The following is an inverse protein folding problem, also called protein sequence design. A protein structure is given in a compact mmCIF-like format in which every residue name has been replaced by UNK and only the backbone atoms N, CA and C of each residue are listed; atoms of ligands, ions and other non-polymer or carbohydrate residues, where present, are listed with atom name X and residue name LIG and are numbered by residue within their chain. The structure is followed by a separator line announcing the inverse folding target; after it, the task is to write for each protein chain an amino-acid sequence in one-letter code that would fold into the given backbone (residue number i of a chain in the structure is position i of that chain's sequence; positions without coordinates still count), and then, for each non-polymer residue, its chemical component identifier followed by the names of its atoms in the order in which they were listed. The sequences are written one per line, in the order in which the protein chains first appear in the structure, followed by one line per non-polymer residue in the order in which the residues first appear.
data_IF_425136249337
#
_entry.id   IF_425136249337
#
_cell.length_a   1.000
_cell.length_b   1.000
_cell.length_c   1.000
_cell.angle_alpha   90.00
_cell.angle_beta   90.00
_cell.angle_gamma   90.00
#
_symmetry.space_group_name_H-M   'P 1'
#
loop_
_entity.id
_entity.type
_entity.pdbx_description
1 polymer ?
#
# COMPACT_ATOMS: atom_id res chain seq x y z
N UNK A 1 -0.94 -7.44 -9.99
CA UNK A 1 -1.56 -6.13 -10.32
C UNK A 1 -1.27 -6.24 -11.86
N UNK A 2 -1.89 -5.28 -12.41
CA UNK A 2 -1.71 -4.73 -13.94
C UNK A 2 -1.68 -3.47 -14.48
N UNK A 3 -0.70 -3.26 -15.36
CA UNK A 3 -0.40 -2.06 -15.62
C UNK A 3 -0.85 -1.81 -17.21
N UNK A 4 -1.60 -0.46 -17.63
CA UNK A 4 -2.45 -0.77 -18.67
C UNK A 4 -1.70 0.71 -19.59
N UNK A 5 -1.14 0.73 -20.47
CA UNK A 5 -0.48 2.12 -20.98
C UNK A 5 -0.91 2.08 -22.38
N UNK A 6 -1.31 2.73 -22.99
CA UNK A 6 -2.14 3.00 -24.31
C UNK A 6 -3.79 3.11 -24.33
N UNK A 7 -4.41 3.16 -25.65
CA UNK A 7 -5.28 3.55 -26.01
C UNK A 7 -6.76 2.30 -26.43
N UNK A 8 -5.96 1.28 -25.85
CA UNK A 8 -7.20 -0.04 -25.80
C UNK A 8 -7.39 -0.08 -24.26
N UNK A 9 -8.01 0.38 -23.36
CA UNK A 9 -8.41 0.21 -21.97
C UNK A 9 -8.74 -0.91 -21.93
N UNK A 10 -10.32 -0.76 -22.55
CA UNK A 10 -11.07 -1.96 -22.12
C UNK A 10 -10.99 -3.51 -22.23
N UNK A 11 -9.91 -3.41 -24.01
CA UNK A 11 -9.07 -4.21 -23.64
C UNK A 11 -8.41 -5.20 -22.96
N UNK A 12 -7.54 -4.06 -22.34
CA UNK A 12 -6.43 -3.81 -21.32
C UNK A 12 -7.12 -4.63 -20.18
N UNK A 13 -8.38 -4.26 -19.37
CA UNK A 13 -8.76 -4.19 -18.49
C UNK A 13 -9.82 -6.00 -18.25
N UNK A 14 -10.39 -6.31 -19.50
CA UNK A 14 -10.40 -7.80 -19.62
C UNK A 14 -10.01 -8.81 -19.56
N UNK A 15 -8.34 -8.60 -20.11
CA UNK A 15 -7.26 -9.04 -20.23
C UNK A 15 -6.52 -9.26 -18.88
N UNK A 16 -6.77 -7.78 -17.92
CA UNK A 16 -6.13 -8.37 -16.65
C UNK A 16 -7.13 -8.83 -15.71
N UNK A 17 -8.18 -8.56 -15.89
CA UNK A 17 -9.78 -9.84 -15.10
C UNK A 17 -9.65 -10.95 -15.27
N UNK A 18 -9.39 -11.39 -16.38
CA UNK A 18 -9.19 -13.10 -16.93
C UNK A 18 -7.92 -13.29 -16.17
N UNK A 19 -6.87 -13.19 -16.28
CA UNK A 19 -5.25 -13.24 -15.43
C UNK A 19 -5.61 -13.14 -13.68
N UNK A 20 -6.14 -12.32 -13.61
CA UNK A 20 -6.58 -12.24 -12.22
C UNK A 20 -7.79 -14.07 -11.51
N UNK A 21 -8.07 -14.14 -12.51
CA UNK A 21 -9.01 -15.53 -12.20
C UNK A 21 -7.61 -16.80 -12.45
N UNK A 22 -6.78 -16.70 -12.16
CA UNK A 22 -5.58 -17.85 -13.16
C UNK A 22 -5.42 -18.50 -10.91
N UNK A 23 -5.02 -20.02 -11.03
CA UNK A 23 -4.39 -20.20 -10.02
C UNK A 23 -3.28 -19.57 -9.14
N UNK A 24 -2.76 -18.51 -10.53
CA UNK A 24 -1.57 -18.10 -9.84
C UNK A 24 -1.96 -16.72 -8.77
N UNK A 25 -3.25 -15.92 -8.92
CA UNK A 25 -3.77 -14.80 -8.28
C UNK A 25 -3.57 -15.02 -6.80
N UNK A 26 -3.14 -14.26 -5.79
CA UNK A 26 -3.19 -14.37 -4.74
C UNK A 26 -4.95 -14.66 -3.53
N UNK A 27 -5.29 -15.43 -3.09
CA UNK A 27 -6.52 -15.70 -2.90
C UNK A 27 -6.73 -14.66 -2.19
N UNK A 28 -6.01 -14.35 -1.34
CA UNK A 28 -6.85 -12.65 0.33
C UNK A 28 -6.01 -11.38 -0.12
N UNK A 29 -6.09 -11.30 -1.60
CA UNK A 29 -5.54 -10.08 -2.27
C UNK A 29 -6.32 -9.27 -3.15
N UNK A 30 -6.56 -8.31 -3.12
CA UNK A 30 -7.90 -7.31 -3.34
C UNK A 30 -7.29 -7.65 -5.08
N UNK A 31 -7.78 -7.15 -5.86
CA UNK A 31 -7.59 -7.28 -7.68
C UNK A 31 -7.08 -5.50 -7.80
N UNK A 32 -6.00 -5.36 -8.48
CA UNK A 32 -5.40 -4.19 -8.54
C UNK A 32 -5.04 -3.63 -9.68
N UNK A 33 -5.67 -2.70 -10.58
CA UNK A 33 -5.63 -2.07 -12.23
C UNK A 33 -5.03 -1.03 -11.68
N UNK A 34 -3.38 -0.66 -12.02
CA UNK A 34 -2.93 0.39 -12.13
C UNK A 34 -3.04 0.90 -14.02
N UNK A 35 -3.92 2.20 -14.59
CA UNK A 35 -4.13 2.61 -15.95
C UNK A 35 -2.99 3.99 -15.92
N UNK A 36 -2.28 4.21 -16.70
CA UNK A 36 -1.61 5.15 -16.52
C UNK A 36 -1.78 5.50 -18.15
N UNK A 37 -2.26 6.67 -18.42
CA UNK A 37 -2.93 7.32 -19.82
C UNK A 37 -2.75 8.82 -19.56
N UNK A 38 -2.92 9.44 -20.36
CA UNK A 38 -3.53 11.10 -21.00
C UNK A 38 -4.47 10.98 -20.98
N UNK A 39 -5.09 10.31 -21.52
CA UNK A 39 -6.59 10.28 -22.17
C UNK A 39 -7.58 8.64 -22.58
N UNK A 40 -9.01 8.99 -23.09
CA UNK A 40 -9.50 7.77 -23.56
C UNK A 40 -10.83 8.59 -24.50
N UNK A 41 -10.80 7.50 -25.62
CA UNK A 41 -12.35 8.07 -26.21
C UNK A 41 -13.26 6.98 -25.44
N UNK A 42 -14.40 7.92 -25.47
CA UNK A 42 -15.68 7.52 -24.86
C UNK A 42 -16.99 7.40 -26.56
N UNK A 43 -17.95 6.43 -26.25
CA UNK A 43 -18.59 6.61 -27.37
C UNK A 43 -18.43 6.01 -28.64
N UNK A 44 -17.26 4.94 -28.61
CA UNK A 44 -17.52 3.61 -29.67
C UNK A 44 -17.97 2.51 -28.95
N UNK A 45 -18.35 1.37 -29.88
CA UNK A 45 -18.40 0.05 -29.15
C UNK A 45 -17.55 -1.08 -28.23
N UNK A 46 -16.66 -0.05 -27.56
CA UNK A 46 -15.68 -0.60 -26.68
C UNK A 46 -15.33 0.42 -25.80
N UNK A 47 -16.36 0.84 -24.91
CA UNK A 47 -16.51 1.49 -23.57
C UNK A 47 -15.88 0.99 -22.64
N UNK A 48 -14.76 1.30 -21.97
CA UNK A 48 -13.99 1.12 -21.21
C UNK A 48 -14.76 1.59 -19.52
N UNK A 49 -15.53 2.39 -19.66
CA UNK A 49 -16.44 2.52 -18.39
C UNK A 49 -17.35 1.00 -17.59
N UNK A 50 -18.08 0.69 -18.57
CA UNK A 50 -18.92 -0.84 -18.75
C UNK A 50 -17.77 -1.54 -17.94
N UNK A 51 -16.83 -1.96 -18.31
CA UNK A 51 -15.86 -2.73 -17.84
C UNK A 51 -15.22 -2.77 -16.76
N UNK A 52 -14.91 -1.28 -16.39
CA UNK A 52 -14.02 -0.98 -15.18
C UNK A 52 -15.40 -0.70 -14.05
N UNK A 53 -16.63 -0.45 -14.34
CA UNK A 53 -17.32 -0.47 -13.52
C UNK A 53 -17.69 -2.31 -13.11
N UNK A 54 -17.72 -3.07 -13.85
CA UNK A 54 -17.83 -4.17 -13.77
C UNK A 54 -16.32 -5.11 -12.91
N UNK A 55 -15.44 -3.96 -13.18
CA UNK A 55 -14.17 -4.65 -12.38
C UNK A 55 -14.58 -4.46 -10.96
N UNK A 56 -14.62 -3.08 -10.87
CA UNK A 56 -15.03 -2.25 -9.68
C UNK A 56 -16.43 -3.05 -8.29
N UNK A 57 -17.30 -3.40 -8.94
CA UNK A 57 -18.55 -4.63 -8.69
C UNK A 57 -18.32 -5.74 -8.00
N UNK A 58 -17.20 -6.43 -8.80
CA UNK A 58 -16.46 -7.62 -8.26
C UNK A 58 -15.22 -7.35 -7.49
N UNK A 59 -15.00 -6.10 -6.90
CA UNK A 59 -14.17 -5.87 -5.44
C UNK A 59 -13.24 -5.80 -6.05
N UNK A 60 -12.71 -5.61 -6.89
CA UNK A 60 -11.03 -4.92 -7.59
C UNK A 60 -10.90 -3.33 -7.52
N UNK A 61 -10.44 -2.69 -7.51
CA UNK A 61 -9.51 -1.33 -7.27
C UNK A 61 -8.81 -0.96 -9.03
N UNK A 62 -9.08 -0.07 -9.21
CA UNK A 62 -8.56 0.41 -10.46
C UNK A 62 -8.08 2.21 -9.63
N UNK A 63 -6.61 2.28 -9.99
CA UNK A 63 -5.82 3.12 -9.71
C UNK A 63 -5.51 4.04 -11.44
N UNK A 64 -5.71 4.89 -10.92
CA UNK A 64 -5.34 6.12 -12.54
C UNK A 64 -4.34 6.82 -12.15
N UNK A 65 -3.31 6.93 -13.27
CA UNK A 65 -2.70 7.97 -12.99
C UNK A 65 -2.44 8.81 -14.46
N UNK A 66 -3.52 10.12 -14.15
CA UNK A 66 -3.38 11.11 -15.46
C UNK A 66 -2.20 11.80 -15.10
N UNK A 67 -1.55 11.31 -17.03
CA UNK A 67 -0.52 12.43 -17.31
C UNK A 67 -0.68 13.07 -18.21
N UNK A 68 -0.68 14.78 -18.30
CA UNK A 68 -0.48 15.76 -19.04
C UNK A 68 0.23 16.00 -19.66
N UNK A 69 0.55 16.04 -20.99
CA UNK A 69 1.62 16.63 -21.34
C UNK A 69 1.39 17.98 -21.70
N UNK A 70 2.78 18.79 -21.90
CA UNK A 70 2.99 20.07 -21.53
C UNK A 70 2.04 21.06 -22.73
N UNK A 71 1.71 20.58 -23.92
CA UNK A 71 0.35 20.53 -24.66
C UNK A 71 -0.63 19.73 -25.15
N UNK A 72 -0.73 18.99 -24.57
CA UNK A 72 -2.34 18.42 -24.38
C UNK A 72 -3.45 18.95 -23.68
N UNK A 73 -4.49 18.69 -24.25
CA UNK A 73 -5.99 19.11 -24.12
C UNK A 73 -6.15 18.33 -22.46
N UNK A 74 -6.62 18.80 -21.71
CA UNK A 74 -7.10 18.11 -20.32
C UNK A 74 -8.23 16.98 -20.46
N UNK A 75 -7.93 15.96 -20.86
CA UNK A 75 -9.33 14.75 -20.84
C UNK A 75 -9.44 14.37 -19.77
N UNK A 76 -10.05 15.18 -18.71
CA UNK A 76 -10.69 15.13 -17.50
C UNK A 76 -11.60 13.40 -17.57
N UNK A 77 -11.56 12.56 -18.16
CA UNK A 77 -12.13 11.33 -18.42
C UNK A 77 -11.82 10.08 -17.42
N UNK A 78 -10.29 10.31 -17.21
CA UNK A 78 -9.34 9.41 -16.54
C UNK A 78 -10.00 8.94 -15.08
N UNK A 79 -10.98 9.87 -14.24
CA UNK A 79 -10.91 9.58 -13.08
C UNK A 79 -12.22 8.77 -12.98
N UNK A 80 -13.34 9.20 -13.70
CA UNK A 80 -14.20 8.13 -14.18
C UNK A 80 -13.95 6.25 -13.96
N UNK A 81 -12.88 5.62 -14.85
CA UNK A 81 -12.56 4.52 -14.56
C UNK A 81 -11.72 4.20 -13.16
N UNK A 82 -11.34 5.53 -12.20
CA UNK A 82 -10.65 5.10 -11.19
C UNK A 82 -12.03 4.29 -9.72
N UNK A 83 -11.12 3.85 -9.29
CA UNK A 83 -12.03 3.39 -7.51
C UNK A 83 -12.28 4.56 -6.96
N UNK A 84 -12.84 4.76 -6.06
CA UNK A 84 -12.73 6.41 -5.03
C UNK A 84 -11.77 6.32 -4.11
N UNK A 85 -11.19 7.79 -4.53
CA UNK A 85 -9.70 7.92 -3.84
C UNK A 85 -8.63 7.50 -4.51
N UNK A 86 -8.75 7.03 -5.55
CA UNK A 86 -7.45 6.11 -6.04
C UNK A 86 -7.01 6.86 -7.96
N UNK A 87 -7.59 8.07 -7.82
CA UNK A 87 -7.07 9.01 -8.92
C UNK A 87 -6.11 9.71 -8.45
N UNK A 88 -4.97 9.95 -9.20
CA UNK A 88 -3.78 10.52 -9.45
C UNK A 88 -3.47 11.42 -10.57
N UNK A 89 -3.19 12.68 -10.20
CA UNK A 89 -2.96 13.20 -11.75
C UNK A 89 -1.64 14.59 -11.62
N UNK A 90 -1.17 14.62 -12.51
CA UNK A 90 0.19 15.74 -12.57
C UNK A 90 -0.25 17.31 -12.95
N UNK A 91 -1.53 17.42 -12.97
CA UNK A 91 -1.58 18.64 -13.47
C UNK A 91 -1.22 19.92 -12.40
N UNK A 92 -1.64 19.38 -10.86
CA UNK A 92 -1.73 20.38 -9.88
C UNK A 92 0.21 20.31 -9.37
N UNK A 93 0.72 18.82 -9.37
CA UNK A 93 2.01 18.50 -9.06
C UNK A 93 2.69 17.57 -9.33
N UNK A 94 3.48 17.77 -9.69
CA UNK A 94 4.43 15.95 -10.00
C UNK A 94 3.99 14.44 -9.63
N UNK A 95 3.11 13.90 -9.80
CA UNK A 95 3.17 12.24 -8.90
C UNK A 95 4.53 11.79 -8.39
N UNK A 96 3.92 11.62 -7.67
CA UNK A 96 5.27 10.72 -6.87
C UNK A 96 4.70 9.32 -6.54
N UNK A 97 5.78 8.68 -6.65
CA UNK A 97 5.69 7.09 -6.42
C UNK A 97 5.39 6.53 -4.92
N UNK A 98 5.92 7.39 -4.22
CA UNK A 98 5.10 7.51 -2.83
C UNK A 98 3.88 7.48 -2.86
N UNK A 99 3.28 8.28 -3.10
CA UNK A 99 1.52 8.53 -3.55
C UNK A 99 1.08 6.65 -4.46
N UNK A 100 1.86 6.59 -4.84
CA UNK A 100 1.17 5.12 -5.89
C UNK A 100 1.18 3.84 -5.02
N UNK A 101 2.33 3.90 -4.20
CA UNK A 101 2.69 3.19 -3.21
C UNK A 101 1.32 3.40 -1.87
N UNK A 102 1.56 4.49 -1.57
CA UNK A 102 0.17 4.40 -0.73
C UNK A 102 -1.00 3.58 -1.04
N UNK A 103 -1.25 4.38 -2.13
CA UNK A 103 -2.94 3.67 -2.96
C UNK A 103 -3.07 1.88 -3.01
N UNK A 104 -1.66 1.59 -3.37
CA UNK A 104 -1.37 0.18 -3.33
C UNK A 104 -1.70 -0.57 -1.93
N UNK A 105 -1.02 0.15 -0.61
CA UNK A 105 -1.37 0.34 0.51
C UNK A 105 -3.12 0.08 0.69
N UNK A 106 -3.38 1.22 0.69
CA UNK A 106 -4.42 1.13 0.87
C UNK A 106 -5.57 0.20 0.48
N UNK A 107 -5.21 -0.63 -0.57
CA UNK A 107 -5.63 -1.41 -1.38
C UNK A 107 -5.42 -3.04 -0.80
N UNK A 108 -4.82 -2.94 -0.03
CA UNK A 108 -4.10 -4.48 0.20
C UNK A 108 -3.20 -5.09 1.24
N UNK A 109 -2.89 -3.72 2.14
CA UNK A 109 -1.56 -3.67 3.30
C UNK A 109 -3.20 -3.56 4.40
N UNK A 110 -2.83 -4.60 5.20
CA UNK A 110 -3.50 -5.16 6.63
C UNK A 110 -2.74 -5.92 7.38
N UNK A 111 -3.55 -5.51 8.45
CA UNK A 111 -2.54 -6.35 9.49
C UNK A 111 -3.29 -7.36 10.09
N UNK A 112 -2.43 -8.57 10.31
CA UNK A 112 -3.19 -9.86 10.99
C UNK A 112 -3.71 -9.57 12.46
N UNK A 113 -4.51 -10.31 12.74
CA UNK A 113 -5.31 -10.56 13.73
C UNK A 113 -4.57 -10.51 15.49
N UNK A 114 -5.40 -9.13 15.64
CA UNK A 114 -4.23 -8.98 17.51
C UNK A 114 -3.03 -7.85 16.93
N UNK A 115 -2.80 -7.47 15.58
CA UNK A 115 -2.05 -6.49 15.24
C UNK A 115 -2.73 -4.97 15.23
N UNK A 116 -1.68 -3.79 15.29
CA UNK A 116 -2.46 -2.38 15.58
C UNK A 116 -1.74 -2.27 14.53
N UNK A 117 -2.26 -1.36 13.29
CA UNK A 117 -1.65 -0.81 12.41
C UNK A 117 -1.15 0.43 13.06
N UNK A 118 -0.04 0.65 12.51
CA UNK A 118 0.48 2.12 12.65
C UNK A 118 0.40 2.98 11.17
N UNK A 119 -0.42 4.01 11.30
CA UNK A 119 -1.05 4.88 10.89
C UNK A 119 -0.83 6.11 10.99
N UNK A 120 0.15 6.67 10.37
CA UNK A 120 0.26 8.55 10.19
C UNK A 120 -0.66 9.01 9.86
N UNK A 121 -1.61 8.67 8.97
CA UNK A 121 -2.60 9.88 8.15
C UNK A 121 -3.51 8.60 7.40
N UNK A 122 -4.46 8.91 7.80
CA UNK A 122 -5.74 8.18 6.95
C UNK A 122 -5.98 6.45 7.11
N UNK A 123 -5.93 5.97 7.87
CA UNK A 123 -6.22 4.48 8.39
C UNK A 123 -5.75 3.39 7.54
N UNK A 124 -4.35 3.88 7.02
CA UNK A 124 -3.57 2.66 6.20
C UNK A 124 -2.45 2.56 6.81
N UNK A 125 -1.96 0.90 7.01
CA UNK A 125 -1.14 0.67 7.63
C UNK A 125 0.34 0.70 7.37
N UNK A 126 0.29 2.54 6.89
CA UNK A 126 1.90 2.72 6.10
C UNK A 126 3.16 2.25 6.69
N UNK A 127 3.36 2.31 8.39
CA UNK A 127 4.55 2.15 9.08
C UNK A 127 4.59 0.91 9.92
N UNK A 128 3.75 -0.32 8.88
CA UNK A 128 4.06 -1.38 9.73
C UNK A 128 2.71 -1.77 10.58
N UNK A 129 3.01 -3.32 11.35
CA UNK A 129 1.55 -3.50 11.89
C UNK A 129 2.57 -4.23 13.46
N UNK A 130 1.85 -3.63 14.26
CA UNK A 130 2.75 -3.92 15.82
C UNK A 130 1.68 -4.66 16.66
N UNK A 131 2.20 -5.53 17.56
CA UNK A 131 1.60 -6.67 18.62
C UNK A 131 2.60 -6.21 19.59
N UNK A 132 1.88 -6.20 21.09
CA UNK A 132 2.72 -5.70 22.35
C UNK A 132 2.79 -7.03 22.61
N UNK A 133 3.87 -7.60 23.01
CA UNK A 133 4.39 -8.86 24.25
C UNK A 133 3.89 -8.38 25.66
N UNK A 134 3.19 -9.68 25.95
CA UNK A 134 3.28 -9.64 27.86
C UNK A 134 4.45 -9.92 28.52
N UNK A 135 5.23 -11.01 27.54
CA UNK A 135 6.33 -11.80 28.55
C UNK A 135 7.05 -10.56 28.74
N UNK A 136 8.14 -10.25 30.02
CA UNK A 136 9.48 -9.90 30.01
C UNK A 136 10.72 -10.81 29.87
N UNK A 137 11.04 -10.35 28.87
CA UNK A 137 12.17 -10.82 28.27
C UNK A 137 13.48 -10.03 28.08
N UNK A 138 14.83 -10.21 27.97
CA UNK A 138 16.09 -9.26 27.46
C UNK A 138 15.86 -9.24 25.97
N UNK A 139 16.38 -8.36 25.60
CA UNK A 139 16.27 -7.77 24.10
C UNK A 139 16.87 -8.68 23.18
N UNK A 140 17.71 -9.38 23.67
CA UNK A 140 17.98 -10.52 23.03
C UNK A 140 16.56 -11.84 22.36
N UNK A 141 16.46 -12.30 23.90
CA UNK A 141 15.22 -13.57 23.35
C UNK A 141 14.09 -12.57 22.86
N UNK A 142 13.82 -11.55 22.85
CA UNK A 142 12.41 -10.69 22.58
C UNK A 142 12.89 -10.54 21.09
N UNK A 143 13.82 -10.20 20.28
CA UNK A 143 13.86 -10.90 19.06
C UNK A 143 13.76 -11.85 18.34
N UNK A 144 14.46 -12.83 19.28
CA UNK A 144 14.44 -13.98 18.74
C UNK A 144 12.91 -14.77 18.59
N UNK A 145 11.80 -13.78 19.97
CA UNK A 145 10.79 -14.30 19.85
C UNK A 145 10.02 -13.83 18.91
N UNK A 146 10.25 -12.40 18.27
CA UNK A 146 9.37 -11.99 17.63
C UNK A 146 9.70 -12.42 16.27
N UNK A 147 10.87 -12.72 15.87
CA UNK A 147 11.60 -14.10 14.76
C UNK A 147 10.08 -15.12 14.71
N UNK A 148 11.02 -15.41 15.84
CA UNK A 148 10.36 -17.42 15.29
C UNK A 148 9.30 -17.63 15.53
N UNK A 149 8.10 -16.60 16.33
CA UNK A 149 7.05 -16.76 16.56
C UNK A 149 6.10 -16.10 15.92
N UNK A 150 6.55 -14.89 15.12
CA UNK A 150 5.57 -14.04 14.81
C UNK A 150 5.94 -13.43 13.77
N UNK A 151 7.09 -13.89 12.71
CA UNK A 151 7.57 -13.90 11.60
C UNK A 151 7.92 -12.10 11.63
N UNK A 152 8.64 -11.97 12.37
CA UNK A 152 8.93 -10.00 13.03
C UNK A 152 10.04 -10.00 13.37
N UNK A 153 10.13 -8.62 13.74
CA UNK A 153 11.40 -7.89 14.49
C UNK A 153 10.72 -7.05 15.61
N UNK A 154 11.93 -6.51 16.28
CA UNK A 154 11.51 -5.88 17.29
C UNK A 154 11.44 -3.98 16.09
N UNK A 155 10.50 -3.09 17.05
CA UNK A 155 9.98 -2.42 16.47
C UNK A 155 11.32 -1.12 16.10
N UNK A 156 11.50 -0.83 14.55
CA UNK A 156 12.67 0.40 14.96
C UNK A 156 11.76 1.81 15.43
N UNK A 157 12.44 2.52 15.48
CA UNK A 157 11.97 3.83 15.93
C UNK A 157 12.20 5.24 15.03
N UNK A 158 12.03 5.44 14.01
CA UNK A 158 12.50 6.21 12.96
C UNK A 158 11.73 7.78 13.10
N UNK A 159 10.65 8.01 13.57
CA UNK A 159 10.13 9.08 13.64
C UNK A 159 9.25 9.58 15.15
N UNK A 160 9.16 10.61 15.58
CA UNK A 160 8.18 10.50 16.32
C UNK A 160 7.09 10.27 16.84
N UNK A 161 5.90 10.55 15.87
CA UNK A 161 4.81 10.23 15.49
C UNK A 161 4.96 8.15 15.95
N UNK A 162 5.75 7.42 15.53
CA UNK A 162 6.13 6.23 15.89
C UNK A 162 6.40 6.05 17.21
N UNK A 163 6.97 6.50 17.80
CA UNK A 163 7.34 6.65 19.26
C UNK A 163 6.33 7.02 19.70
N UNK A 164 5.37 8.09 19.53
CA UNK A 164 4.05 8.35 20.35
C UNK A 164 3.32 7.08 20.18
N UNK A 165 3.06 6.60 19.08
CA UNK A 165 2.09 5.48 18.76
C UNK A 165 2.85 3.95 20.28
N UNK A 166 3.73 3.78 19.84
CA UNK A 166 4.04 2.56 20.46
C UNK A 166 4.08 2.68 22.27
N UNK A 167 4.30 4.63 22.73
CA UNK A 167 4.33 4.17 24.00
C UNK A 167 2.57 4.23 24.52
N UNK A 168 1.79 4.98 23.21
CA UNK A 168 0.36 4.43 23.70
C UNK A 168 0.23 3.10 23.43
N UNK A 169 0.76 2.27 23.19
CA UNK A 169 0.28 1.08 22.36
C UNK A 169 0.60 0.25 24.32
N UNK A 170 1.47 0.45 24.36
CA UNK A 170 2.31 -0.21 25.27
C UNK A 170 1.56 0.20 26.87
N UNK A 171 1.02 0.92 26.97
CA UNK A 171 0.45 1.52 28.10
C UNK A 171 1.45 2.60 29.11
N UNK A 172 1.10 4.26 28.99
CA UNK A 172 1.90 4.91 29.62
C UNK A 172 2.70 4.26 30.64
N UNK A 173 4.07 4.35 30.58
CA UNK A 173 4.92 3.69 31.99
C UNK A 173 5.60 2.39 31.92
N UNK A 174 5.79 1.59 30.98
CA UNK A 174 6.28 0.43 30.51
C UNK A 174 7.51 0.60 29.65
N UNK A 175 8.60 0.36 30.03
CA UNK A 175 10.00 0.13 29.30
C UNK A 175 9.36 -1.13 28.54
N UNK A 176 9.86 -1.31 27.33
CA UNK A 176 10.25 -1.74 25.89
C UNK A 176 11.31 -1.76 25.39
N UNK A 177 11.36 -2.82 24.71
CA UNK A 177 12.51 -2.87 23.83
C UNK A 177 12.24 -2.35 22.48
N UNK A 178 13.36 -2.16 21.55
CA UNK A 178 13.34 -1.45 20.68
C UNK A 178 14.31 -2.06 19.63
N UNK A 179 14.43 -1.73 18.35
CA UNK A 179 15.51 -2.94 17.59
C UNK A 179 16.87 -2.05 17.25
N UNK A 180 17.21 -1.10 18.61
CA UNK A 180 18.28 -0.43 18.40
C UNK A 180 19.32 -1.32 19.67
N UNK A 181 20.97 -1.24 19.07
CA UNK A 181 21.83 -1.82 19.45
C UNK A 181 22.93 -0.22 19.32
N UNK A 182 23.73 -0.66 20.36
CA UNK A 182 25.13 -0.33 20.34
C UNK A 182 25.94 -1.22 20.25
N UNK A 183 26.48 -0.93 18.90
CA UNK A 183 28.06 -1.29 18.36
C UNK A 183 29.08 -0.46 18.24
N UNK A 184 30.36 -1.10 17.85
CA UNK A 184 31.48 -0.81 17.05
C UNK A 184 31.60 1.34 17.51
N UNK A 185 31.25 1.12 18.81
CA UNK A 185 31.19 3.00 18.92
C UNK A 185 29.97 3.66 18.13
N UNK A 186 28.94 3.24 17.78
CA UNK A 186 27.36 3.74 17.63
C UNK A 186 26.40 2.86 17.65
N UNK A 187 25.00 3.76 17.71
CA UNK A 187 23.94 2.71 17.50
C UNK A 187 23.54 2.73 15.97
N UNK A 188 23.19 1.43 16.16
CA UNK A 188 22.33 0.73 15.10
C UNK A 188 21.05 0.14 14.64
N UNK A 189 20.07 0.63 13.85
CA UNK A 189 18.92 -0.42 14.10
C UNK A 189 19.60 -1.64 13.25
N UNK A 190 19.01 -2.50 13.81
CA UNK A 190 19.61 -4.27 13.21
C UNK A 190 18.41 -4.47 12.27
N UNK A 191 18.76 -4.00 11.23
CA UNK A 191 18.30 -4.13 9.97
C UNK A 191 18.06 -5.07 8.88
N UNK A 192 19.82 -6.03 9.65
CA UNK A 192 20.02 -6.82 8.64
C UNK A 192 19.11 -8.02 8.85
N UNK A 193 18.84 -8.56 8.03
CA UNK A 193 17.73 -9.55 8.07
C UNK A 193 18.72 -10.86 8.15
N UNK A 194 18.45 -11.72 9.44
CA UNK A 194 19.27 -13.44 9.08
C UNK A 194 18.58 -14.10 8.48
#
# INVERSE_FOLDING_TARGET
MAVIVNSWICRAIRLATANFNSASHRPNARKVIVIIASAFETGNYIDPTVEAATFKEDGGVIITVEYVQVHGAPVMMLDTLASPGYALTNRHAKVDVRQLHQLFCKANCFCPTYYKAFSAKNDVPYGGCYRKSTLPAIQALAQRSCHRHFNGSLPTVDSKEKSDFLIKMMRVNLPFWINLKYGSGAYRWNNDEL
#
